data_IF_769128804326
#
_entry.id   IF_769128804326
#
_cell.length_a   1.000
_cell.length_b   1.000
_cell.length_c   1.000
_cell.angle_alpha   90.00
_cell.angle_beta   90.00
_cell.angle_gamma   90.00
#
_symmetry.space_group_name_H-M   'P 1'
#
loop_
_entity.id
_entity.type
_entity.pdbx_description
1 polymer ?
#
# COMPACT_ATOMS: atom_id res chain seq x y z
N UNK A 1 -67.85 11.55 32.32
CA UNK A 1 -68.66 11.67 31.19
C UNK A 1 -67.28 12.26 30.37
N UNK A 2 -66.35 11.44 29.42
CA UNK A 2 -66.15 12.31 28.50
C UNK A 2 -64.75 12.69 28.95
N UNK A 3 -63.08 11.95 28.83
CA UNK A 3 -61.99 12.39 27.60
C UNK A 3 -61.20 13.02 27.50
N UNK A 4 -60.35 12.86 27.42
CA UNK A 4 -59.16 13.50 26.33
C UNK A 4 -58.03 15.04 26.91
N UNK A 5 -57.09 14.58 26.95
CA UNK A 5 -55.63 14.30 26.71
C UNK A 5 -54.48 14.43 27.19
N UNK A 6 -54.11 12.93 27.49
CA UNK A 6 -52.37 13.46 27.85
C UNK A 6 -51.91 13.10 26.86
N UNK A 7 -50.86 14.11 26.70
CA UNK A 7 -50.10 14.27 25.47
C UNK A 7 -48.67 13.64 26.33
N UNK A 8 -48.24 12.21 25.88
CA UNK A 8 -47.29 11.77 26.14
C UNK A 8 -46.20 12.22 25.21
N UNK A 9 -45.55 12.99 25.63
CA UNK A 9 -44.37 13.88 24.88
C UNK A 9 -42.97 13.07 25.01
N UNK A 10 -42.59 11.50 24.03
CA UNK A 10 -41.72 10.81 24.06
C UNK A 10 -40.73 11.47 23.34
N UNK A 11 -39.57 12.03 23.86
CA UNK A 11 -38.36 12.67 23.33
C UNK A 11 -37.54 11.46 23.20
N UNK A 12 -38.26 10.58 22.23
CA UNK A 12 -36.60 9.57 21.73
C UNK A 12 -35.19 10.50 21.00
N UNK A 13 -34.14 10.48 21.82
CA UNK A 13 -33.10 11.56 21.86
C UNK A 13 -32.41 10.52 21.34
N UNK A 14 -32.26 10.10 20.30
CA UNK A 14 -31.88 8.98 18.94
C UNK A 14 -30.40 9.97 18.99
N UNK A 15 -29.43 10.14 19.83
CA UNK A 15 -28.22 10.21 19.36
C UNK A 15 -27.71 9.38 18.44
N UNK A 16 -27.78 9.90 17.24
CA UNK A 16 -27.02 9.86 16.36
C UNK A 16 -25.53 10.23 16.21
N UNK A 17 -25.20 8.80 16.85
CA UNK A 17 -23.47 8.86 16.84
C UNK A 17 -23.25 8.22 15.44
N UNK A 18 -22.80 9.75 14.33
CA UNK A 18 -22.36 9.53 13.35
C UNK A 18 -20.75 9.22 13.39
N UNK A 19 -20.59 7.96 13.80
CA UNK A 19 -18.88 7.30 13.59
C UNK A 19 -19.21 7.69 11.94
N UNK A 20 -18.10 7.91 11.21
CA UNK A 20 -17.29 7.50 10.48
C UNK A 20 -17.17 6.02 9.91
N UNK A 21 -18.34 5.00 8.80
CA UNK A 21 -17.60 3.91 8.97
C UNK A 21 -16.69 4.12 7.86
N UNK A 22 -15.67 3.67 8.78
CA UNK A 22 -14.13 3.60 7.83
C UNK A 22 -14.62 2.25 7.47
N UNK A 23 -14.39 2.18 6.15
CA UNK A 23 -14.43 1.10 5.13
C UNK A 23 -12.98 0.55 5.55
N UNK A 24 -12.75 -0.32 6.06
CA UNK A 24 -11.28 -0.69 5.93
C UNK A 24 -11.64 -1.79 5.30
N UNK A 25 -11.91 -1.52 3.88
CA UNK A 25 -11.69 -2.17 2.46
C UNK A 25 -9.73 -2.75 2.86
N UNK A 26 -9.80 -4.19 3.36
CA UNK A 26 -8.84 -4.90 3.27
C UNK A 26 -7.76 -5.05 2.11
N UNK A 27 -6.59 -4.08 2.48
CA UNK A 27 -5.87 -4.44 1.47
C UNK A 27 -5.18 -5.88 0.59
N UNK A 28 -4.81 -5.38 -0.65
CA UNK A 28 -4.80 -6.77 -1.66
C UNK A 28 -3.56 -7.75 -0.98
N UNK A 29 -3.37 -9.09 -1.59
CA UNK A 29 -2.74 -9.41 -0.74
C UNK A 29 -1.26 -9.77 -0.94
N UNK A 30 -0.27 -9.57 -0.63
CA UNK A 30 1.19 -9.21 -0.53
C UNK A 30 1.47 -10.92 -0.98
N UNK A 31 1.95 -10.88 -2.64
CA UNK A 31 2.30 -12.45 -3.31
C UNK A 31 3.70 -12.53 -2.51
N UNK A 32 4.64 -12.01 -2.05
CA UNK A 32 5.88 -12.12 -1.63
C UNK A 32 6.23 -11.57 -0.17
N UNK A 33 5.64 -12.04 1.13
CA UNK A 33 5.97 -12.00 2.44
C UNK A 33 7.60 -12.67 2.66
N UNK A 34 8.01 -11.86 3.69
CA UNK A 34 8.79 -12.14 4.63
C UNK A 34 8.84 -13.48 4.75
N UNK A 35 10.31 -14.12 4.85
CA UNK A 35 10.28 -15.40 5.62
C UNK A 35 9.97 -15.40 7.16
N UNK A 36 9.12 -16.22 7.72
CA UNK A 36 9.18 -16.51 9.32
C UNK A 36 10.28 -15.66 10.22
N UNK A 37 10.12 -15.26 10.93
CA UNK A 37 11.88 -14.83 11.57
C UNK A 37 12.48 -15.76 12.73
N UNK A 38 13.28 -16.38 12.05
CA UNK A 38 14.05 -17.17 13.14
C UNK A 38 14.03 -17.26 14.47
N UNK A 39 14.25 -18.00 15.14
CA UNK A 39 14.43 -18.19 16.54
C UNK A 39 15.35 -17.76 17.53
N UNK A 40 16.52 -17.80 16.12
CA UNK A 40 18.13 -17.50 16.85
C UNK A 40 18.77 -17.15 15.34
N UNK A 41 19.99 -16.24 15.35
CA UNK A 41 20.27 -15.35 14.51
C UNK A 41 21.32 -15.96 13.62
N UNK A 42 22.41 -15.84 12.98
CA UNK A 42 22.39 -14.40 12.74
C UNK A 42 21.69 -13.82 11.76
N UNK A 43 20.92 -12.83 12.36
CA UNK A 43 20.44 -11.36 11.81
C UNK A 43 20.77 -10.76 10.53
N UNK A 44 19.94 -10.25 9.95
CA UNK A 44 20.20 -9.50 9.03
C UNK A 44 19.83 -7.83 8.82
N UNK A 45 19.27 -7.69 9.89
CA UNK A 45 18.27 -6.66 9.60
C UNK A 45 19.14 -5.11 8.89
N UNK A 46 20.55 -5.03 9.57
CA UNK A 46 21.19 -4.11 8.91
C UNK A 46 21.22 -3.36 7.32
N UNK A 47 21.40 -5.00 6.77
CA UNK A 47 21.40 -5.43 5.40
C UNK A 47 19.88 -4.96 4.66
N UNK A 48 18.93 -5.25 5.48
CA UNK A 48 17.70 -5.74 4.99
C UNK A 48 17.55 -4.06 5.22
N UNK A 49 17.48 -3.03 5.84
CA UNK A 49 17.16 -1.41 5.99
C UNK A 49 18.35 -0.84 5.04
N UNK A 50 19.43 -1.00 5.13
CA UNK A 50 20.27 -0.68 3.82
C UNK A 50 19.75 -0.71 2.65
N UNK A 51 19.24 -1.71 2.42
CA UNK A 51 19.06 -1.84 1.13
C UNK A 51 17.60 -1.50 0.93
N UNK A 52 16.92 -1.36 1.58
CA UNK A 52 15.33 -1.01 1.92
C UNK A 52 15.14 0.93 1.68
N UNK A 53 16.08 1.16 2.57
CA UNK A 53 16.28 2.64 2.34
C UNK A 53 16.96 3.37 0.96
N UNK A 54 17.77 2.06 0.38
CA UNK A 54 18.46 3.18 -0.86
C UNK A 54 17.74 3.56 -2.04
N UNK A 55 17.17 1.50 -1.89
CA UNK A 55 15.94 1.51 -3.29
C UNK A 55 14.56 2.76 -2.66
N UNK A 56 14.01 2.71 -1.61
CA UNK A 56 13.09 3.44 -1.36
C UNK A 56 13.30 5.05 -1.38
N UNK A 57 14.86 5.80 -1.23
CA UNK A 57 15.08 7.30 -1.67
C UNK A 57 15.30 7.10 -2.75
N UNK A 58 15.56 6.16 -3.73
CA UNK A 58 15.89 5.85 -5.12
C UNK A 58 14.79 6.75 -5.89
N UNK A 59 13.58 6.33 -5.78
CA UNK A 59 11.96 6.42 -6.41
C UNK A 59 11.47 7.09 -5.81
N UNK A 60 11.48 7.70 -4.04
CA UNK A 60 10.52 8.98 -3.99
C UNK A 60 10.66 10.12 -4.51
N UNK A 61 10.47 10.74 -3.84
CA UNK A 61 9.38 12.73 -4.85
C UNK A 61 9.84 12.39 -6.01
N UNK A 62 9.10 11.10 -6.59
CA UNK A 62 8.99 11.05 -8.04
C UNK A 62 7.61 10.56 -8.47
N UNK A 63 7.79 10.18 -10.00
CA UNK A 63 6.12 9.92 -10.29
C UNK A 63 6.68 8.33 -10.51
N UNK A 64 5.13 7.50 -10.46
CA UNK A 64 5.09 6.19 -9.80
C UNK A 64 6.53 5.10 -11.08
N UNK A 65 7.23 4.37 -10.41
CA UNK A 65 8.60 4.38 -10.81
C UNK A 65 7.71 3.21 -12.27
N UNK A 66 8.81 3.05 -12.92
CA UNK A 66 8.45 2.70 -14.76
C UNK A 66 9.74 2.00 -15.21
N UNK A 67 10.02 1.28 -15.72
CA UNK A 67 11.66 0.84 -16.82
C UNK A 67 12.38 0.27 -15.77
N UNK A 68 13.71 0.27 -15.53
CA UNK A 68 14.59 0.21 -15.29
C UNK A 68 14.74 0.16 -13.25
N UNK A 69 13.53 1.47 -12.82
CA UNK A 69 13.40 1.89 -11.50
C UNK A 69 12.42 0.43 -10.54
N UNK A 70 11.08 -0.07 -12.02
CA UNK A 70 10.35 -1.00 -11.54
C UNK A 70 11.34 -2.11 -11.18
N UNK A 71 11.48 -2.63 -11.94
CA UNK A 71 12.47 -3.70 -12.11
C UNK A 71 13.07 -3.69 -10.20
N UNK A 72 14.15 -2.59 -10.44
CA UNK A 72 14.86 -2.52 -9.15
C UNK A 72 14.27 -2.61 -7.82
N UNK A 73 13.17 -1.85 -8.23
CA UNK A 73 12.36 -2.20 -6.65
C UNK A 73 12.12 -3.66 -6.43
N UNK A 74 11.08 -4.40 -8.06
CA UNK A 74 10.90 -5.70 -7.65
C UNK A 74 12.16 -6.91 -7.31
N UNK A 75 13.11 -6.66 -7.54
CA UNK A 75 14.19 -7.25 -7.34
C UNK A 75 14.56 -7.22 -6.53
N UNK A 76 14.90 -6.01 -5.82
CA UNK A 76 15.20 -5.89 -4.05
C UNK A 76 13.87 -5.97 -3.43
N UNK A 77 12.92 -6.38 -3.68
CA UNK A 77 11.98 -6.63 -2.28
C UNK A 77 11.68 -8.31 -2.70
N UNK A 78 12.08 -8.72 -3.44
CA UNK A 78 12.26 -10.48 -3.68
C UNK A 78 13.84 -10.51 -3.21
N UNK A 79 14.77 -9.77 -2.51
CA UNK A 79 15.66 -10.49 -2.19
C UNK A 79 15.30 -9.87 -0.26
N UNK A 80 14.51 -8.57 -0.54
CA UNK A 80 14.91 -8.38 1.12
C UNK A 80 13.87 -9.71 2.09
N UNK A 81 12.63 -9.83 0.79
CA UNK A 81 11.92 -10.71 1.72
C UNK A 81 12.52 -12.61 1.85
N UNK A 82 13.41 -12.96 1.42
CA UNK A 82 14.66 -13.94 1.66
C UNK A 82 15.39 -14.10 2.55
N UNK A 83 15.71 -12.46 3.53
CA UNK A 83 16.60 -12.13 4.44
C UNK A 83 15.88 -12.92 5.71
N UNK A 84 16.87 -13.39 6.94
CA UNK A 84 17.15 -14.07 8.29
C UNK A 84 16.68 -12.13 8.94
N UNK A 85 15.38 -11.89 9.27
CA UNK A 85 14.59 -10.70 10.18
C UNK A 85 14.64 -11.09 10.92
N UNK A 86 14.87 -10.26 12.17
CA UNK A 86 14.74 -10.90 13.79
C UNK A 86 13.36 -10.05 14.40
N UNK A 87 12.89 -11.22 15.19
CA UNK A 87 11.89 -10.63 15.87
C UNK A 87 10.95 -9.34 16.31
N UNK A 88 11.80 -8.48 16.81
CA UNK A 88 12.12 -7.68 16.92
C UNK A 88 11.98 -6.33 15.76
N UNK A 89 12.35 -6.82 14.68
CA UNK A 89 12.53 -6.22 13.60
C UNK A 89 11.06 -6.65 12.53
N UNK A 90 10.97 -7.71 12.51
CA UNK A 90 9.98 -8.56 12.06
C UNK A 90 8.73 -7.65 10.93
N UNK A 91 8.23 -6.26 11.97
CA UNK A 91 6.76 -6.37 11.74
C UNK A 91 6.91 -4.88 11.09
N UNK A 92 8.03 -3.99 11.21
CA UNK A 92 8.64 -2.96 11.11
C UNK A 92 9.57 -3.30 8.99
N UNK A 93 9.52 -4.43 8.93
CA UNK A 93 10.54 -5.01 8.18
C UNK A 93 9.37 -5.73 6.77
N UNK A 94 7.79 -6.16 7.88
CA UNK A 94 6.94 -6.75 6.70
C UNK A 94 6.68 -5.09 6.14
N UNK A 95 6.09 -4.27 7.08
CA UNK A 95 4.97 -3.17 6.36
C UNK A 95 6.18 -2.62 5.38
N UNK A 96 7.82 -2.42 5.46
CA UNK A 96 9.02 -2.18 4.74
C UNK A 96 8.37 -3.12 2.65
N UNK A 97 8.64 -4.43 3.15
CA UNK A 97 8.47 -5.18 2.16
C UNK A 97 6.68 -5.33 1.49
N UNK A 98 6.27 -4.87 2.36
CA UNK A 98 4.68 -4.48 1.60
C UNK A 98 4.41 -3.39 0.71
N UNK A 99 5.69 -2.02 0.97
CA UNK A 99 5.75 -0.79 0.21
C UNK A 99 6.16 -0.87 -0.84
N UNK A 100 7.07 -1.87 -0.79
CA UNK A 100 7.71 -1.97 -1.91
C UNK A 100 7.19 -3.36 -2.93
N UNK A 101 6.43 -4.24 -2.49
CA UNK A 101 5.68 -5.19 -3.60
C UNK A 101 4.72 -3.85 -3.53
N UNK A 102 3.74 -3.41 -3.06
CA UNK A 102 2.63 -2.50 -3.65
C UNK A 102 3.26 -1.48 -4.60
N UNK A 103 4.43 -1.39 -4.27
CA UNK A 103 5.04 -0.08 -5.01
C UNK A 103 5.38 -0.58 -6.75
N UNK A 104 5.97 -1.99 -6.56
CA UNK A 104 5.83 -2.86 -7.77
C UNK A 104 4.82 -2.86 -8.70
N UNK A 105 4.11 -3.50 -7.90
CA UNK A 105 2.49 -3.92 -8.19
C UNK A 105 1.67 -2.85 -8.93
N UNK A 106 1.53 -1.30 -8.85
CA UNK A 106 1.28 -0.22 -9.11
C UNK A 106 2.19 0.13 -10.12
N UNK A 107 3.02 0.26 -10.27
CA UNK A 107 4.52 0.66 -11.60
C UNK A 107 4.26 -0.51 -12.74
N UNK A 108 3.87 -1.81 -12.85
CA UNK A 108 3.60 -2.70 -13.14
C UNK A 108 2.27 -2.63 -13.99
N UNK A 109 1.45 -2.59 -13.47
CA UNK A 109 -0.24 -2.42 -13.76
C UNK A 109 -0.25 -1.04 -14.84
N UNK A 110 0.44 0.19 -14.37
CA UNK A 110 0.83 1.42 -14.54
C UNK A 110 1.52 1.29 -16.29
N UNK A 111 2.66 0.70 -16.01
CA UNK A 111 3.27 0.46 -17.50
C UNK A 111 2.38 -0.30 -18.49
N UNK A 112 1.62 -1.69 -17.82
CA UNK A 112 0.80 -1.97 -18.81
C UNK A 112 -0.30 -1.22 -19.58
N UNK A 113 -0.72 -0.90 -18.66
CA UNK A 113 -1.88 0.11 -19.18
C UNK A 113 -1.06 1.34 -20.20
N UNK A 114 -0.08 1.98 -20.41
CA UNK A 114 0.58 2.62 -21.14
C UNK A 114 0.73 1.80 -22.43
N UNK A 115 1.37 0.81 -22.06
CA UNK A 115 1.73 0.18 -23.45
C UNK A 115 0.32 -0.62 -24.32
N UNK A 116 -0.77 -0.88 -23.78
CA UNK A 116 -1.82 -1.09 -23.81
C UNK A 116 -2.51 0.22 -24.57
N UNK A 117 -2.36 1.35 -24.21
CA UNK A 117 -3.23 1.91 -24.75
C UNK A 117 -2.41 2.97 -26.25
N UNK A 118 -1.00 2.81 -25.99
CA UNK A 118 -0.16 2.96 -27.12
C UNK A 118 -0.41 2.14 -28.09
N UNK A 119 -0.94 0.98 -28.26
CA UNK A 119 -1.54 -0.36 -29.00
C UNK A 119 -2.65 -0.03 -29.55
N UNK A 120 -3.07 0.81 -31.04
CA UNK A 120 -5.00 0.94 -31.55
C UNK A 120 -4.84 -0.52 -31.46
N UNK A 121 -4.78 -1.72 -31.06
CA UNK A 121 -4.77 -3.11 -31.43
C UNK A 121 -5.81 -3.82 -30.04
N UNK A 122 -5.83 -2.93 -28.89
CA UNK A 122 -6.39 -3.65 -27.36
C UNK A 122 -7.14 -2.73 -27.07
N UNK A 123 -8.11 -3.02 -26.82
CA UNK A 123 -9.70 -2.20 -26.53
C UNK A 123 -9.65 -1.38 -25.03
N UNK A 124 -9.68 -0.13 -25.25
CA UNK A 124 -9.59 0.45 -24.46
C UNK A 124 -10.32 0.45 -23.20
N UNK A 125 -11.14 -0.51 -22.67
CA UNK A 125 -11.75 -1.06 -21.44
C UNK A 125 -10.63 -1.97 -20.64
N UNK A 126 -9.63 -2.96 -21.40
CA UNK A 126 -8.64 -3.12 -20.82
C UNK A 126 -7.49 -2.24 -20.02
N UNK A 127 -7.29 -1.15 -21.22
CA UNK A 127 -6.24 0.04 -20.44
C UNK A 127 -6.61 0.46 -19.04
N UNK A 128 -8.22 1.01 -19.52
CA UNK A 128 -8.99 1.40 -17.74
C UNK A 128 -8.62 0.47 -17.25
N UNK A 129 -9.18 -1.20 -17.17
CA UNK A 129 -8.34 -1.80 -15.65
C UNK A 129 -6.96 -1.75 -15.67
N UNK A 130 -6.35 -1.93 -16.35
CA UNK A 130 -4.90 -1.59 -15.55
C UNK A 130 -4.61 -0.65 -14.92
N UNK A 131 -5.37 0.81 -15.29
CA UNK A 131 -5.38 1.62 -14.62
C UNK A 131 -6.01 1.82 -13.16
N UNK A 132 -6.81 0.93 -13.16
CA UNK A 132 -8.01 0.63 -12.18
C UNK A 132 -7.03 0.25 -11.04
N UNK A 133 -5.95 -0.95 -11.46
CA UNK A 133 -5.61 -2.20 -10.53
C UNK A 133 -4.23 -1.14 -10.11
N UNK A 134 -3.54 -0.71 -11.20
CA UNK A 134 -2.54 0.69 -10.11
C UNK A 134 -3.46 1.49 -9.39
N UNK A 135 -4.14 2.25 -9.35
CA UNK A 135 -4.72 3.13 -8.28
C UNK A 135 -5.07 2.07 -7.02
N UNK A 136 -5.54 0.77 -7.43
CA UNK A 136 -5.70 0.12 -6.08
C UNK A 136 -4.01 -0.71 -5.65
N UNK A 137 -3.40 -0.95 -5.90
CA UNK A 137 -1.99 -0.54 -5.38
C UNK A 137 -1.15 0.65 -5.03
N UNK A 138 -1.38 1.57 -5.77
CA UNK A 138 -1.37 3.21 -5.07
C UNK A 138 -2.19 3.22 -4.01
N UNK A 139 -3.13 2.78 -3.79
CA UNK A 139 -3.96 3.05 -2.24
C UNK A 139 -3.04 2.18 -1.21
N UNK A 140 -2.97 1.08 -1.87
CA UNK A 140 -2.26 0.10 -0.30
C UNK A 140 -0.78 0.40 -0.10
N UNK A 141 -0.06 0.99 -1.34
CA UNK A 141 1.23 1.34 -1.22
C UNK A 141 0.93 2.51 -0.10
N UNK A 142 0.58 3.38 -0.04
CA UNK A 142 -0.02 4.80 0.73
C UNK A 142 -0.20 4.28 1.80
N UNK A 143 -1.01 3.57 2.44
CA UNK A 143 -1.51 2.85 3.40
C UNK A 143 -0.51 2.50 4.48
N UNK A 144 0.83 1.68 3.64
CA UNK A 144 1.58 1.12 4.10
C UNK A 144 2.73 2.09 4.43
N UNK A 145 2.82 2.94 3.67
CA UNK A 145 3.72 4.48 3.31
C UNK A 145 3.33 5.12 4.84
N UNK A 146 2.37 5.33 5.11
CA UNK A 146 1.77 6.30 6.76
C UNK A 146 2.47 5.21 7.93
N UNK A 147 2.32 3.80 7.30
CA UNK A 147 2.91 2.94 8.81
C UNK A 147 4.19 3.40 8.44
N UNK A 148 5.34 3.65 8.05
CA UNK A 148 6.73 3.59 7.87
C UNK A 148 7.65 5.25 7.80
N UNK A 149 7.16 5.75 7.27
CA UNK A 149 7.51 7.46 6.88
C UNK A 149 8.20 8.10 7.76
N UNK A 150 7.54 8.14 8.87
CA UNK A 150 8.72 8.45 10.23
C UNK A 150 10.00 7.83 10.28
N UNK A 151 10.13 7.30 9.71
CA UNK A 151 11.65 6.41 9.33
C UNK A 151 12.47 7.18 7.89
N UNK A 152 11.80 8.20 7.51
CA UNK A 152 12.03 8.39 6.24
C UNK A 152 11.80 10.00 6.21
N UNK A 153 12.01 10.97 6.93
CA UNK A 153 12.12 11.86 6.94
C UNK A 153 12.44 12.98 5.69
N UNK A 154 12.88 12.56 4.83
CA UNK A 154 13.70 13.60 3.81
C UNK A 154 13.07 12.64 2.34
N UNK A 155 12.19 12.18 2.42
CA UNK A 155 11.24 11.63 1.28
C UNK A 155 9.82 11.66 1.08
N UNK A 156 9.57 11.61 0.64
CA UNK A 156 7.71 11.72 0.30
C UNK A 156 7.26 10.53 -0.60
N UNK A 157 6.05 9.78 -0.56
CA UNK A 157 5.31 9.00 -1.51
C UNK A 157 5.91 9.43 -3.06
N UNK A 158 5.77 8.63 -3.83
CA UNK A 158 5.79 8.55 -4.95
C UNK A 158 4.44 9.47 -5.47
N UNK A 159 3.95 9.99 -6.61
CA UNK A 159 2.75 10.28 -6.87
C UNK A 159 2.21 9.42 -8.26
N UNK A 160 1.24 9.27 -9.18
CA UNK A 160 0.63 9.02 -9.91
C UNK A 160 0.57 10.30 -10.89
N UNK A 161 0.86 9.42 -11.93
CA UNK A 161 0.79 10.54 -13.55
C UNK A 161 -0.55 10.99 -13.68
N UNK A 162 -0.78 12.91 -13.92
CA UNK A 162 -1.92 13.37 -14.33
C UNK A 162 -2.57 12.76 -15.57
#
# INVERSE_FOLDING_TARGET
MASRNKILALFCFCAICALPVFSSAALPFVGVSLKPSPAVGPYQDDNFLEKANETISAFSNQTIPNGTDLLEIQSTQQQLAKMKISPEFYLVASEINAFLYYTGKAGGAYADALSMTASNNIPKSQGNSQIAEANTYYTAATETWDQIKDMYPNVTLYTMPK
#
